data_IF_455996592389
#
_entry.id   IF_455996592389
#
_cell.length_a   1.000
_cell.length_b   1.000
_cell.length_c   1.000
_cell.angle_alpha   90.00
_cell.angle_beta   90.00
_cell.angle_gamma   90.00
#
_symmetry.space_group_name_H-M   'P 1'
#
loop_
_entity.id
_entity.type
_entity.pdbx_description
1 polymer ?
#
# COMPACT_ATOMS: atom_id res chain seq x y z
N UNK A 1 -6.55 28.18 -91.63
CA UNK A 1 -5.75 26.26 -91.96
C UNK A 1 -4.66 25.80 -90.66
N UNK A 2 -5.63 25.28 -89.93
CA UNK A 2 -4.40 24.08 -88.53
C UNK A 2 -5.85 24.92 -87.91
N UNK A 3 -6.36 24.03 -87.17
CA UNK A 3 -7.45 23.55 -86.22
C UNK A 3 -6.37 22.86 -85.06
N UNK A 4 -6.56 23.20 -83.24
CA UNK A 4 -5.78 22.58 -82.41
C UNK A 4 -6.84 22.63 -81.44
N UNK A 5 -7.04 21.33 -81.51
CA UNK A 5 -7.90 21.16 -80.04
C UNK A 5 -7.86 21.11 -78.89
N UNK A 6 -7.88 21.91 -77.79
CA UNK A 6 -7.46 21.82 -76.63
C UNK A 6 -8.15 20.75 -75.69
N UNK A 7 -8.04 19.98 -75.05
CA UNK A 7 -8.90 19.41 -73.91
C UNK A 7 -9.20 19.87 -72.71
N UNK A 8 -10.45 20.05 -72.51
CA UNK A 8 -9.93 20.74 -71.12
C UNK A 8 -10.10 19.53 -70.04
N UNK A 9 -9.13 19.26 -69.40
CA UNK A 9 -8.95 18.87 -67.58
C UNK A 9 -9.87 19.21 -66.99
N UNK A 10 -10.52 18.35 -66.80
CA UNK A 10 -11.56 18.40 -65.73
C UNK A 10 -10.97 17.72 -64.75
N UNK A 11 -11.11 18.98 -63.78
CA UNK A 11 -10.08 19.15 -62.30
C UNK A 11 -11.73 18.69 -61.46
N UNK A 12 -11.61 17.44 -60.81
CA UNK A 12 -12.66 17.01 -59.90
C UNK A 12 -12.09 17.23 -58.49
N UNK A 13 -12.74 18.60 -57.56
CA UNK A 13 -12.70 19.08 -56.17
C UNK A 13 -12.85 17.69 -55.60
N UNK A 14 -11.85 16.91 -55.48
CA UNK A 14 -12.06 16.24 -54.09
C UNK A 14 -11.68 16.83 -52.67
N UNK A 15 -13.54 17.44 -51.87
CA UNK A 15 -13.71 17.97 -50.85
C UNK A 15 -13.32 16.63 -49.97
N UNK A 16 -12.18 16.98 -49.34
CA UNK A 16 -11.81 16.26 -47.94
C UNK A 16 -12.18 17.00 -46.56
N UNK A 17 -13.78 16.67 -46.14
CA UNK A 17 -13.87 16.88 -45.24
C UNK A 17 -12.60 16.39 -43.65
N UNK A 18 -11.98 17.74 -43.76
CA UNK A 18 -11.31 17.35 -42.37
C UNK A 18 -12.52 17.17 -41.32
N UNK A 19 -12.56 15.91 -40.91
CA UNK A 19 -12.83 15.69 -39.21
C UNK A 19 -12.50 15.85 -38.44
N UNK A 20 -12.49 17.23 -37.81
CA UNK A 20 -11.72 17.70 -36.49
C UNK A 20 -12.48 17.03 -35.49
N UNK A 21 -12.01 15.85 -34.88
CA UNK A 21 -12.61 14.92 -34.18
C UNK A 21 -11.30 16.14 -32.94
N UNK A 22 -12.64 17.22 -32.51
CA UNK A 22 -12.30 17.44 -31.35
C UNK A 22 -12.15 16.75 -30.64
N UNK A 23 -11.27 15.94 -29.93
CA UNK A 23 -11.18 14.88 -28.67
C UNK A 23 -10.94 16.13 -28.02
N UNK A 24 -11.68 16.84 -27.12
CA UNK A 24 -11.46 17.31 -26.02
C UNK A 24 -12.02 16.23 -24.88
N UNK A 25 -10.70 15.35 -24.53
CA UNK A 25 -10.50 14.50 -23.55
C UNK A 25 -9.23 15.20 -22.95
N UNK A 26 -9.05 15.82 -22.35
CA UNK A 26 -7.58 16.14 -21.64
C UNK A 26 -7.62 14.64 -20.64
N UNK A 27 -7.54 13.70 -20.96
CA UNK A 27 -7.07 13.14 -19.81
C UNK A 27 -5.56 12.90 -20.02
N UNK A 28 -5.18 13.91 -19.18
CA UNK A 28 -3.91 14.03 -18.66
C UNK A 28 -3.37 13.28 -17.67
N UNK A 29 -4.64 12.13 -16.90
CA UNK A 29 -4.34 11.16 -16.07
C UNK A 29 -3.37 9.95 -16.71
N UNK A 30 -3.11 9.85 -18.10
CA UNK A 30 -2.63 8.52 -18.05
C UNK A 30 -1.15 9.18 -18.72
N UNK A 31 -0.74 10.33 -18.38
CA UNK A 31 0.66 10.14 -18.95
C UNK A 31 1.59 11.06 -17.54
N UNK A 32 0.64 11.21 -16.66
CA UNK A 32 1.48 11.36 -14.93
C UNK A 32 1.92 10.16 -14.65
N UNK A 33 3.34 10.38 -13.88
CA UNK A 33 3.60 9.25 -13.27
C UNK A 33 3.21 8.77 -11.90
N UNK A 34 2.33 8.77 -11.17
CA UNK A 34 1.46 8.62 -10.35
C UNK A 34 -0.08 8.85 -10.27
N UNK A 35 -0.47 8.29 -9.67
CA UNK A 35 -1.81 8.42 -9.68
C UNK A 35 -2.54 7.62 -8.24
N UNK A 36 -4.07 8.25 -8.43
CA UNK A 36 -4.69 7.58 -7.30
C UNK A 36 -5.61 6.21 -7.40
N UNK A 37 -5.33 5.26 -6.70
CA UNK A 37 -6.17 4.00 -6.84
C UNK A 37 -7.73 4.11 -6.82
N UNK A 38 -8.17 2.85 -7.22
CA UNK A 38 -9.80 2.74 -6.88
C UNK A 38 -10.34 3.11 -5.43
N UNK A 39 -9.33 2.42 -4.50
CA UNK A 39 -9.87 2.68 -3.21
C UNK A 39 -10.19 3.91 -3.00
N UNK A 40 -9.33 5.23 -3.51
CA UNK A 40 -9.26 6.85 -3.57
C UNK A 40 -8.18 6.89 -2.62
N UNK A 41 -7.75 6.08 -1.95
CA UNK A 41 -6.09 6.77 -0.83
C UNK A 41 -4.91 6.25 -1.36
N UNK A 42 -4.81 5.57 -2.12
CA UNK A 42 -3.55 4.23 -2.41
C UNK A 42 -3.00 5.08 -3.61
N UNK A 43 -1.57 5.33 -3.29
CA UNK A 43 -1.18 6.28 -4.47
C UNK A 43 0.02 5.17 -5.73
N UNK A 44 -0.04 4.84 -6.32
CA UNK A 44 0.55 4.09 -7.53
C UNK A 44 0.97 4.94 -8.01
N UNK A 45 2.48 4.17 -8.73
CA UNK A 45 3.20 4.59 -9.88
C UNK A 45 2.92 3.34 -11.28
N UNK A 46 2.97 4.07 -11.98
CA UNK A 46 3.06 3.47 -13.48
C UNK A 46 4.28 2.79 -13.54
N UNK A 47 4.16 1.79 -14.18
CA UNK A 47 4.87 0.42 -14.86
C UNK A 47 6.33 1.54 -15.17
N UNK A 48 6.15 2.00 -16.07
CA UNK A 48 7.71 2.84 -16.26
C UNK A 48 7.97 3.76 -15.44
N UNK A 49 7.55 4.15 -14.29
CA UNK A 49 8.32 5.08 -13.49
C UNK A 49 9.53 4.65 -12.84
N UNK A 50 10.71 4.96 -12.59
CA UNK A 50 11.65 4.46 -12.06
C UNK A 50 12.00 5.11 -10.55
N UNK A 51 12.61 4.62 -9.82
CA UNK A 51 13.11 5.11 -8.29
C UNK A 51 13.39 6.29 -8.60
N UNK A 52 13.16 7.29 -7.63
CA UNK A 52 13.84 8.72 -7.61
C UNK A 52 13.16 9.65 -8.55
N UNK A 53 11.54 9.29 -8.83
CA UNK A 53 11.03 9.94 -10.42
C UNK A 53 10.26 10.37 -8.97
N UNK A 54 10.11 12.24 -9.39
CA UNK A 54 8.88 13.25 -8.65
C UNK A 54 8.20 13.72 -9.16
N UNK A 55 7.12 13.84 -8.73
CA UNK A 55 6.05 14.27 -9.84
C UNK A 55 5.01 15.10 -8.71
N UNK A 56 3.74 15.92 -9.52
CA UNK A 56 2.85 16.35 -8.93
C UNK A 56 1.38 15.77 -9.02
N UNK A 57 0.31 15.22 -8.12
CA UNK A 57 -0.57 14.72 -8.37
C UNK A 57 -1.10 15.37 -7.33
N UNK A 58 -1.89 16.04 -7.48
CA UNK A 58 -3.39 16.89 -6.70
C UNK A 58 -2.77 18.27 -5.64
N UNK A 59 -1.65 18.97 -6.09
CA UNK A 59 -1.21 20.03 -5.57
C UNK A 59 0.21 19.11 -4.87
N UNK A 60 -0.04 17.90 -4.27
CA UNK A 60 1.30 17.43 -3.63
C UNK A 60 2.31 16.91 -4.67
N UNK A 61 3.39 17.20 -4.62
CA UNK A 61 4.38 16.27 -5.01
C UNK A 61 5.01 14.92 -3.98
N UNK A 62 5.15 13.93 -4.81
CA UNK A 62 5.50 12.64 -4.50
C UNK A 62 6.70 12.30 -5.03
N UNK A 63 7.59 11.96 -4.62
CA UNK A 63 8.91 10.65 -4.80
C UNK A 63 8.62 9.17 -4.93
N UNK A 64 8.74 8.48 -6.06
CA UNK A 64 9.16 6.86 -5.96
C UNK A 64 10.18 6.14 -5.10
N UNK A 65 9.83 6.00 -4.62
CA UNK A 65 10.80 4.70 -3.92
C UNK A 65 11.03 3.54 -3.85
N UNK A 66 12.13 2.94 -3.82
CA UNK A 66 12.38 1.89 -3.41
C UNK A 66 12.82 1.09 -2.01
N UNK A 67 12.92 0.27 -1.19
CA UNK A 67 13.21 -0.09 -0.05
C UNK A 67 14.53 1.02 0.47
N UNK A 68 15.35 0.89 -0.31
CA UNK A 68 17.10 1.75 0.52
C UNK A 68 16.42 2.93 0.82
N UNK A 69 15.99 3.64 -0.82
CA UNK A 69 15.65 4.82 -0.18
C UNK A 69 14.40 5.14 0.53
N UNK A 70 13.25 4.30 0.49
CA UNK A 70 12.53 4.50 2.04
C UNK A 70 13.31 4.29 2.81
N UNK A 71 14.01 3.74 3.70
CA UNK A 71 15.03 3.54 4.73
C UNK A 71 15.34 4.46 4.53
N UNK A 72 16.12 5.48 3.98
CA UNK A 72 16.83 6.76 3.79
C UNK A 72 16.09 7.70 4.21
N UNK A 73 14.55 7.67 3.66
CA UNK A 73 13.26 9.02 3.99
C UNK A 73 13.43 9.02 5.54
N UNK A 74 13.35 7.57 6.04
CA UNK A 74 12.74 7.49 7.35
C UNK A 74 14.17 7.83 8.42
N UNK A 75 15.50 7.62 8.00
CA UNK A 75 16.35 7.62 8.42
C UNK A 75 16.79 9.72 8.88
N UNK A 76 16.26 10.12 7.89
CA UNK A 76 16.15 11.56 7.75
C UNK A 76 15.19 11.98 7.91
N UNK A 77 14.19 11.66 8.51
CA UNK A 77 13.18 12.67 9.15
C UNK A 77 11.99 12.89 8.38
N UNK A 78 11.98 12.33 7.00
CA UNK A 78 11.69 12.72 5.89
C UNK A 78 9.67 12.70 6.25
N UNK A 79 9.01 13.02 5.26
CA UNK A 79 7.70 13.14 5.49
C UNK A 79 7.18 12.15 4.07
N UNK A 80 6.70 10.72 5.16
CA UNK A 80 6.34 9.89 4.65
C UNK A 80 4.89 9.47 4.04
N UNK A 81 4.20 10.86 3.82
CA UNK A 81 2.71 11.03 3.19
C UNK A 81 3.46 11.34 1.61
N UNK A 82 4.51 11.96 1.70
CA UNK A 82 5.23 12.17 0.12
C UNK A 82 5.97 11.17 -0.89
N UNK A 83 5.81 9.81 0.00
CA UNK A 83 6.36 8.67 -1.13
C UNK A 83 5.89 7.86 -1.93
N UNK A 84 5.93 7.22 -2.66
CA UNK A 84 4.86 6.44 -3.68
C UNK A 84 5.92 4.89 -3.66
N UNK A 85 4.92 4.03 -2.91
CA UNK A 85 5.67 2.75 -2.36
C UNK A 85 5.62 1.84 -3.24
N UNK A 86 5.49 1.67 -4.79
CA UNK A 86 4.72 0.73 -5.59
C UNK A 86 6.18 -0.18 -5.80
N UNK A 87 6.92 0.70 -6.14
CA UNK A 87 8.66 -0.13 -6.33
C UNK A 87 9.53 -0.82 -5.27
N UNK A 88 8.58 -1.19 -3.90
CA UNK A 88 9.00 -1.90 -2.82
C UNK A 88 8.51 -2.75 -2.94
N UNK A 89 9.24 -3.93 -2.88
CA UNK A 89 8.63 -5.11 -3.54
C UNK A 89 8.75 -5.92 -2.33
N UNK A 90 9.29 -5.85 -0.67
CA UNK A 90 8.90 -6.42 -0.07
C UNK A 90 9.88 -5.51 1.40
N UNK A 91 9.13 -5.79 2.81
CA UNK A 91 10.04 -5.05 3.48
C UNK A 91 10.90 -6.28 4.87
N UNK A 92 10.42 -7.73 4.71
CA UNK A 92 10.69 -9.22 5.51
C UNK A 92 11.66 -9.16 5.41
N UNK A 93 12.52 -9.64 6.76
CA UNK A 93 14.21 -10.25 6.33
C UNK A 93 14.77 -9.11 6.43
N UNK A 94 14.82 -7.85 5.85
CA UNK A 94 15.28 -6.86 5.66
C UNK A 94 15.60 -5.87 7.05
N UNK A 95 16.34 -5.18 6.90
CA UNK A 95 16.79 -4.15 8.28
C UNK A 95 15.37 -3.19 8.73
N UNK A 96 14.86 -3.35 7.42
CA UNK A 96 13.36 -2.02 7.15
C UNK A 96 12.53 -3.04 7.98
N UNK A 97 12.59 -4.64 8.64
CA UNK A 97 11.15 -5.08 9.01
C UNK A 97 11.34 -4.45 10.87
N UNK A 98 12.29 -3.58 10.76
CA UNK A 98 12.36 -2.60 12.14
C UNK A 98 12.16 -1.08 11.35
N UNK A 99 11.14 -0.55 10.26
CA UNK A 99 11.06 0.61 9.96
C UNK A 99 10.86 1.74 11.22
N UNK A 100 10.28 0.95 11.46
CA UNK A 100 9.72 2.33 12.96
C UNK A 100 10.12 2.03 14.44
N UNK A 101 10.84 0.92 14.56
CA UNK A 101 11.43 0.54 15.60
C UNK A 101 12.45 1.26 16.08
N UNK A 102 13.55 1.56 14.99
CA UNK A 102 14.67 1.86 15.02
C UNK A 102 15.82 2.81 16.16
N UNK A 103 14.76 3.47 16.89
CA UNK A 103 14.95 4.59 17.68
C UNK A 103 14.49 4.76 19.12
N UNK A 104 13.46 3.92 19.19
CA UNK A 104 11.73 4.81 20.22
C UNK A 104 11.76 6.08 19.68
N UNK A 105 12.18 6.75 18.35
CA UNK A 105 11.42 8.30 18.43
C UNK A 105 11.05 8.60 17.57
N UNK A 106 10.20 6.95 16.89
CA UNK A 106 9.04 7.52 15.61
C UNK A 106 7.93 7.92 16.30
N UNK A 107 7.56 8.82 16.78
CA UNK A 107 6.03 8.99 17.53
C UNK A 107 5.41 9.11 16.54
N UNK A 108 4.05 9.17 16.65
CA UNK A 108 2.57 9.37 15.91
C UNK A 108 2.85 10.32 14.81
N UNK A 109 3.51 11.14 14.64
CA UNK A 109 3.37 12.17 14.13
C UNK A 109 4.44 11.76 12.49
N UNK A 110 5.74 10.75 12.87
CA UNK A 110 6.31 9.96 11.72
C UNK A 110 5.23 9.28 10.59
N UNK A 111 4.57 8.20 11.25
CA UNK A 111 3.69 7.36 10.85
C UNK A 111 2.72 7.94 9.93
N UNK A 112 2.43 9.06 10.35
CA UNK A 112 1.17 9.72 9.71
C UNK A 112 1.04 9.91 8.12
N UNK A 113 0.54 9.10 7.11
CA UNK A 113 0.53 9.72 5.56
C UNK A 113 0.90 7.96 5.02
N UNK A 114 1.29 7.11 5.73
CA UNK A 114 1.29 5.74 5.43
C UNK A 114 -0.06 4.99 5.06
N UNK A 115 -1.13 5.64 4.95
CA UNK A 115 -2.52 5.04 4.71
C UNK A 115 -2.83 5.12 3.19
N UNK A 116 -2.06 6.07 2.13
CA UNK A 116 -1.47 6.12 1.26
C UNK A 116 -0.68 4.79 0.42
N UNK A 117 0.71 4.34 1.22
CA UNK A 117 1.28 3.41 0.56
C UNK A 117 0.33 2.73 -0.28
N UNK A 118 1.40 1.98 -1.37
CA UNK A 118 0.85 0.98 -1.88
C UNK A 118 1.82 -0.23 -1.55
N UNK A 119 1.30 -1.08 -1.14
CA UNK A 119 1.76 -2.33 -0.12
C UNK A 119 1.64 -3.89 -1.14
N UNK A 120 0.79 -3.44 -2.23
CA UNK A 120 -0.21 -4.73 -2.97
C UNK A 120 1.36 -5.24 -3.61
N UNK A 121 2.59 -4.92 -3.56
CA UNK A 121 3.50 -6.00 -3.88
C UNK A 121 4.49 -6.59 -3.25
N UNK A 122 3.81 -6.12 -1.85
CA UNK A 122 4.69 -6.92 -0.65
C UNK A 122 4.12 -8.04 -0.19
N UNK A 123 5.23 -9.21 -0.31
CA UNK A 123 5.30 -10.42 0.33
C UNK A 123 5.16 -11.09 2.04
N UNK A 124 6.75 -10.10 2.51
CA UNK A 124 6.69 -10.46 3.90
C UNK A 124 6.37 -8.82 4.49
N UNK A 125 5.38 -8.96 5.71
CA UNK A 125 5.58 -7.64 6.07
C UNK A 125 5.82 -7.76 8.09
N UNK A 126 6.52 -8.49 8.65
CA UNK A 126 7.18 -8.88 9.63
C UNK A 126 8.01 -7.64 10.20
N UNK A 127 7.53 -7.77 11.32
CA UNK A 127 8.38 -6.61 12.14
C UNK A 127 8.06 -4.82 11.93
N UNK A 128 6.71 -4.72 10.87
CA UNK A 128 7.07 -3.77 9.98
C UNK A 128 6.81 -2.31 11.64
N UNK A 129 5.73 -2.83 12.26
CA UNK A 129 5.39 -2.10 13.49
C UNK A 129 6.33 -2.92 14.94
N UNK A 130 6.98 -3.07 14.47
CA UNK A 130 7.79 -3.70 15.84
C UNK A 130 8.56 -2.80 17.10
N UNK A 131 8.25 -2.94 18.09
CA UNK A 131 8.70 -1.59 19.06
C UNK A 131 7.80 -0.25 18.90
N UNK A 132 7.08 0.20 18.13
CA UNK A 132 6.45 1.10 18.00
C UNK A 132 5.25 1.72 18.61
N UNK A 133 5.87 2.94 19.68
CA UNK A 133 4.97 3.16 21.21
C UNK A 133 3.25 3.98 20.84
N UNK A 134 3.38 4.44 19.95
CA UNK A 134 1.60 4.80 19.25
C UNK A 134 1.72 4.94 17.53
N UNK A 135 0.73 4.40 17.35
CA UNK A 135 0.11 4.12 15.74
C UNK A 135 -1.26 4.82 16.06
N UNK A 136 -1.62 5.32 15.30
CA UNK A 136 -3.31 5.52 15.06
C UNK A 136 -3.47 5.94 13.98
N UNK A 137 -3.58 5.32 12.76
CA UNK A 137 -3.19 5.19 11.78
C UNK A 137 -4.48 3.89 10.99
N UNK A 138 -5.49 4.06 9.78
CA UNK A 138 -6.19 3.43 8.65
C UNK A 138 -5.79 3.03 7.74
N UNK A 139 -5.31 1.32 8.09
CA UNK A 139 -4.80 0.45 7.13
C UNK A 139 -5.80 -0.23 6.08
N UNK A 140 -6.89 0.17 6.68
CA UNK A 140 -7.97 -0.72 5.90
C UNK A 140 -7.68 -0.67 4.29
N UNK A 141 -7.54 0.69 3.62
CA UNK A 141 -7.07 0.51 2.29
C UNK A 141 -5.78 0.01 1.96
N UNK A 142 -5.11 -0.57 2.86
CA UNK A 142 -3.80 -1.52 2.01
C UNK A 142 -4.76 -2.72 1.45
N UNK A 143 -3.89 -2.97 0.20
CA UNK A 143 -3.63 -4.37 -0.63
C UNK A 143 -2.88 -5.25 -0.15
N UNK A 144 -3.00 -6.35 1.25
CA UNK A 144 -1.97 -7.16 1.41
C UNK A 144 -2.15 -8.55 1.13
N UNK A 145 -3.50 -8.84 -0.37
CA UNK A 145 -3.49 -10.47 -0.44
C UNK A 145 -2.50 -11.15 -1.03
N UNK A 146 -0.98 -10.12 -1.10
CA UNK A 146 0.16 -11.13 -1.47
C UNK A 146 0.73 -11.56 -0.35
N UNK A 147 0.43 -10.82 0.76
CA UNK A 147 1.57 -11.29 1.92
C UNK A 147 0.77 -12.82 2.31
N UNK A 148 2.37 -13.22 2.53
CA UNK A 148 2.29 -14.04 3.46
C UNK A 148 2.84 -14.67 4.82
N UNK A 149 3.84 -13.60 4.94
CA UNK A 149 4.11 -13.68 6.19
C UNK A 149 3.89 -12.45 7.03
N UNK A 150 2.92 -11.89 8.17
CA UNK A 150 2.76 -11.36 9.06
C UNK A 150 3.31 -11.42 10.45
N UNK A 151 4.24 -12.07 10.71
CA UNK A 151 5.19 -12.71 11.69
C UNK A 151 5.27 -11.12 12.63
N UNK A 152 5.12 -10.73 13.50
CA UNK A 152 5.81 -10.12 14.66
C UNK A 152 5.57 -8.77 13.74
N UNK A 153 4.72 -8.32 13.69
CA UNK A 153 4.25 -6.89 12.51
C UNK A 153 3.82 -6.07 13.56
N UNK A 154 2.97 -6.59 14.63
CA UNK A 154 2.68 -5.81 15.47
C UNK A 154 3.15 -5.82 16.94
N UNK A 155 3.79 -5.53 17.32
CA UNK A 155 4.67 -4.98 18.54
C UNK A 155 4.22 -3.80 19.25
N UNK A 156 3.08 -2.99 19.61
CA UNK A 156 2.50 -2.21 19.84
C UNK A 156 2.24 -1.50 21.08
N UNK A 157 2.84 -0.38 21.56
CA UNK A 157 2.63 0.35 22.69
C UNK A 157 0.98 0.84 23.07
N UNK A 158 0.76 1.55 21.91
CA UNK A 158 -0.52 2.05 22.00
C UNK A 158 -0.93 2.32 20.56
N UNK A 159 -1.96 1.36 20.41
CA UNK A 159 -2.31 1.27 18.88
C UNK A 159 -4.20 1.71 18.55
N UNK A 160 -4.23 2.23 17.26
CA UNK A 160 -5.74 2.38 16.56
C UNK A 160 -5.28 2.31 15.11
N UNK A 161 -5.01 1.10 14.88
CA UNK A 161 -4.82 0.45 13.43
C UNK A 161 -6.24 -0.07 12.90
N UNK A 162 -6.96 0.84 11.92
CA UNK A 162 -8.00 -0.53 11.61
C UNK A 162 -7.12 -1.32 10.13
N UNK A 163 -7.29 -2.94 10.26
CA UNK A 163 -6.75 -3.59 9.84
C UNK A 163 -7.99 -5.00 9.49
N UNK A 164 -9.27 -5.03 9.60
CA UNK A 164 -10.29 -5.58 10.07
C UNK A 164 -10.66 -6.28 8.45
N UNK A 165 -10.53 -5.80 7.54
CA UNK A 165 -10.97 -6.12 6.38
C UNK A 165 -9.52 -6.76 5.21
N UNK A 166 -8.71 -6.68 6.05
CA UNK A 166 -7.32 -7.50 5.12
C UNK A 166 -7.93 -8.52 4.31
N UNK A 167 -7.50 -9.01 3.54
CA UNK A 167 -7.73 -10.25 2.81
C UNK A 167 -6.16 -11.31 2.86
N UNK A 168 -6.27 -11.56 4.15
CA UNK A 168 -5.25 -12.32 4.50
C UNK A 168 -5.11 -13.89 3.90
N UNK A 169 -5.46 -14.00 3.06
CA UNK A 169 -6.10 -15.45 2.82
C UNK A 169 -4.85 -16.45 2.25
N UNK A 170 -3.94 -15.49 1.90
CA UNK A 170 -2.68 -15.69 0.98
C UNK A 170 -1.28 -16.16 2.30
N UNK A 171 -1.34 -15.90 3.75
CA UNK A 171 -0.90 -15.72 4.93
C UNK A 171 -0.52 -17.07 5.49
N UNK A 172 0.28 -17.33 5.23
CA UNK A 172 1.03 -18.66 5.99
C UNK A 172 1.66 -18.55 7.59
N UNK A 173 2.26 -17.85 7.78
CA UNK A 173 3.06 -17.21 8.91
C UNK A 173 2.50 -15.83 9.59
N UNK A 174 1.96 -16.21 11.16
CA UNK A 174 1.48 -15.26 11.80
C UNK A 174 2.01 -15.45 13.26
N UNK A 175 3.38 -15.94 13.37
CA UNK A 175 3.91 -15.70 14.57
C UNK A 175 3.98 -15.07 15.36
N UNK A 176 3.36 -14.62 16.50
CA UNK A 176 3.62 -13.08 16.95
C UNK A 176 2.83 -11.91 16.73
N UNK A 177 1.97 -12.30 15.17
CA UNK A 177 1.40 -11.31 14.45
C UNK A 177 1.01 -10.03 15.36
N UNK A 178 0.66 -10.09 16.69
CA UNK A 178 -0.20 -9.08 17.59
C UNK A 178 0.98 -8.83 18.76
N UNK A 179 0.93 -8.15 19.78
CA UNK A 179 1.84 -8.29 20.78
C UNK A 179 1.84 -6.77 21.34
N UNK A 180 0.72 -6.61 22.16
CA UNK A 180 0.64 -5.19 22.66
C UNK A 180 1.00 -5.26 23.85
N UNK A 181 1.32 -3.70 23.74
CA UNK A 181 1.80 -3.26 25.26
C UNK A 181 1.31 -2.96 26.55
N UNK A 182 1.25 -2.42 27.51
CA UNK A 182 -0.04 -2.82 28.57
C UNK A 182 -0.68 -1.75 28.72
N UNK A 183 -1.55 -1.62 28.09
CA UNK A 183 -2.53 -0.72 27.44
C UNK A 183 -3.87 -1.38 26.75
N UNK A 184 -4.76 -2.05 27.54
CA UNK A 184 -6.01 -2.91 27.52
C UNK A 184 -6.85 -2.51 26.94
N UNK A 185 -6.75 -1.46 26.60
CA UNK A 185 -8.21 -0.52 25.26
C UNK A 185 -8.10 -0.22 24.38
N UNK A 186 -7.21 -1.06 23.87
CA UNK A 186 -7.18 -0.96 22.02
C UNK A 186 -7.52 -1.82 21.28
N UNK A 187 -8.38 -3.21 22.16
CA UNK A 187 -8.89 -4.60 21.57
C UNK A 187 -9.79 -3.61 20.87
N UNK A 188 -10.93 -3.35 21.58
CA UNK A 188 -12.10 -3.41 21.33
C UNK A 188 -12.75 -2.86 20.18
N UNK A 189 -11.69 -2.27 19.47
CA UNK A 189 -12.53 -2.18 17.97
C UNK A 189 -11.53 -3.24 16.69
N UNK A 190 -10.57 -4.09 17.25
CA UNK A 190 -10.51 -5.18 16.54
C UNK A 190 -11.15 -6.67 16.43
N UNK A 191 -11.60 -6.37 15.04
CA UNK A 191 -12.16 -7.50 14.93
C UNK A 191 -11.63 -8.31 13.19
N UNK A 192 -11.06 -9.43 13.68
CA UNK A 192 -10.62 -10.36 13.08
C UNK A 192 -11.23 -11.49 12.76
N UNK A 193 -12.44 -11.55 13.05
CA UNK A 193 -13.04 -12.66 13.03
C UNK A 193 -13.52 -13.46 11.72
N UNK A 194 -13.78 -12.43 11.05
CA UNK A 194 -13.57 -12.34 8.95
C UNK A 194 -12.68 -13.16 8.11
N UNK A 195 -11.39 -13.45 9.12
CA UNK A 195 -10.28 -13.56 8.29
C UNK A 195 -9.90 -14.59 7.92
N UNK A 196 -9.97 -15.22 6.57
CA UNK A 196 -9.42 -16.30 6.25
C UNK A 196 -8.02 -16.74 6.61
N UNK A 197 -7.87 -17.47 7.73
CA UNK A 197 -6.49 -18.52 8.18
C UNK A 197 -6.45 -19.61 7.97
N UNK A 198 -7.07 -20.34 6.78
CA UNK A 198 -7.22 -21.18 6.56
C UNK A 198 -5.57 -22.43 6.18
N UNK A 199 -4.99 -20.71 5.73
CA UNK A 199 -3.11 -21.57 5.13
C UNK A 199 -2.68 -21.42 6.05
N UNK A 200 -2.51 -20.40 7.07
CA UNK A 200 -1.68 -20.18 8.14
C UNK A 200 -1.87 -21.53 9.13
N UNK A 201 -0.37 -22.13 8.87
CA UNK A 201 0.66 -23.16 9.63
C UNK A 201 1.27 -22.90 10.67
N UNK A 202 1.84 -21.11 10.98
CA UNK A 202 3.03 -20.90 11.88
C UNK A 202 1.97 -19.74 12.79
N UNK A 203 1.59 -19.79 13.66
CA UNK A 203 0.89 -19.38 14.69
C UNK A 203 1.00 -18.68 16.22
N UNK A 204 2.77 -19.52 16.73
CA UNK A 204 2.11 -19.28 17.89
C UNK A 204 2.14 -18.01 18.28
N UNK A 205 2.50 -18.01 19.89
CA UNK A 205 2.84 -16.70 20.55
C UNK A 205 1.13 -15.68 20.03
N UNK A 206 0.61 -16.08 19.68
CA UNK A 206 -0.85 -15.11 20.17
C UNK A 206 -1.55 -15.01 20.95
N UNK A 207 -2.15 -16.60 21.87
CA UNK A 207 -2.87 -16.61 22.72
C UNK A 207 -2.58 -15.92 24.25
N UNK A 208 -1.22 -15.83 24.16
CA UNK A 208 -0.73 -15.42 25.67
C UNK A 208 -1.38 -14.06 25.51
N UNK A 209 -1.25 -13.16 23.92
CA UNK A 209 -1.83 -12.01 23.85
C UNK A 209 -3.46 -11.64 24.15
N UNK A 210 -4.27 -12.53 23.49
CA UNK A 210 -5.65 -12.79 23.71
C UNK A 210 -5.93 -12.70 25.14
N UNK A 211 -5.49 -13.87 26.18
CA UNK A 211 -5.83 -14.04 27.00
C UNK A 211 -5.48 -12.37 28.15
N UNK A 212 -4.59 -12.06 28.06
CA UNK A 212 -3.83 -10.96 28.64
C UNK A 212 -4.76 -9.56 28.37
N UNK A 213 -5.47 -9.28 27.66
CA UNK A 213 -5.99 -8.40 26.87
C UNK A 213 -7.23 -8.29 26.75
N UNK A 214 -8.32 -9.64 27.08
CA UNK A 214 -9.30 -9.70 27.14
C UNK A 214 -10.08 -9.51 25.79
N UNK A 215 -9.44 -9.77 25.16
CA UNK A 215 -10.05 -10.46 23.62
C UNK A 215 -10.87 -10.86 23.21
N UNK A 216 -12.32 -10.84 23.09
CA UNK A 216 -13.14 -11.53 22.81
C UNK A 216 -13.07 -12.86 21.75
N UNK A 217 -13.50 -14.04 22.41
CA UNK A 217 -13.17 -15.13 21.03
C UNK A 217 -14.21 -15.15 20.12
N UNK A 218 -15.40 -14.33 20.42
CA UNK A 218 -16.19 -13.71 18.44
C UNK A 218 -15.49 -12.90 17.92
N UNK A 219 -14.28 -12.57 18.54
CA UNK A 219 -13.77 -11.31 17.36
C UNK A 219 -12.17 -11.74 16.76
N UNK A 220 -11.73 -13.17 17.44
CA UNK A 220 -10.61 -13.60 17.16
C UNK A 220 -10.96 -14.43 15.50
N UNK A 221 -9.65 -14.47 15.26
CA UNK A 221 -9.19 -15.80 13.77
C UNK A 221 -9.45 -16.98 14.26
N UNK A 222 -10.02 -17.60 13.66
CA UNK A 222 -10.55 -19.45 13.35
C UNK A 222 -9.31 -20.11 13.14
N UNK A 223 -7.79 -20.22 13.96
CA UNK A 223 -6.94 -21.04 13.43
C UNK A 223 -7.53 -22.73 13.49
N UNK A 224 -7.48 -23.30 12.30
CA UNK A 224 -7.74 -24.53 12.11
C UNK A 224 -6.64 -25.49 11.81
N UNK A 225 -5.54 -25.22 11.37
CA UNK A 225 -3.95 -25.47 10.67
C UNK A 225 -2.93 -25.22 11.71
N UNK A 226 -3.22 -24.12 12.69
CA UNK A 226 -2.16 -24.24 13.86
C UNK A 226 -3.02 -23.88 15.32
N UNK A 227 -1.92 -24.18 16.27
CA UNK A 227 -1.89 -23.88 17.67
C UNK A 227 -1.01 -22.84 17.68
N UNK A 228 -2.29 -21.03 18.53
CA UNK A 228 -1.86 -19.97 18.42
C UNK A 228 -1.24 -19.83 20.23
N UNK A 229 -1.53 -21.16 20.98
CA UNK A 229 -0.53 -21.13 22.09
C UNK A 229 1.14 -21.57 22.22
#
# INVERSE_FOLDING_TARGET
>A
MFIIFGVMKKYTLLFIALFIISCSDNDDTELKPFYVADNGVTIKARDWVTVGTTADLNGVTYTAVDLASLEQWINDDKDLSKVVTTKVETIGNSPVAVLFAKDNKVGTAKIKGIEGWDVSNWTDMSGLFYSTEKVNVDLSGWDVSKVTILGLTMQLGTVNININNWDVSSVTDMTGLVVFGNNSNYIEGMDLSGWDVSKVTECNGLTGNFNAYNWPESKRPNFTNCNPD
#
